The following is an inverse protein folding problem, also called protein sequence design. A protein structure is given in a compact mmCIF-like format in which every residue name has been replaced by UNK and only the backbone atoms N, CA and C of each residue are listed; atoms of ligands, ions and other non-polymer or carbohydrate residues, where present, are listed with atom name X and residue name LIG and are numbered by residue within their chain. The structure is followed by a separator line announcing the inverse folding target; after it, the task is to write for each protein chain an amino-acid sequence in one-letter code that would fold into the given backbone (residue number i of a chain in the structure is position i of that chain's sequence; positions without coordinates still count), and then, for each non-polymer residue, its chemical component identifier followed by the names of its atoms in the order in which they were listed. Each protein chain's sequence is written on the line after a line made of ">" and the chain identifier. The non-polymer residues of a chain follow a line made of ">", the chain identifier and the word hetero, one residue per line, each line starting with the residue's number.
data_IF_882208323978
#
_entry.id   IF_882208323978
#
_cell.length_a   1.000
_cell.length_b   1.000
_cell.length_c   1.000
_cell.angle_alpha   90.00
_cell.angle_beta   90.00
_cell.angle_gamma   90.00
#
_symmetry.space_group_name_H-M   'P 1'
#
loop_
_entity.id
_entity.type
_entity.pdbx_description
1 polymer ?
#
# COMPACT_ATOMS: atom_id res chain seq x y z
N UNK A 1 -16.31 -23.76 5.78
CA UNK A 1 -16.11 -21.95 5.78
C UNK A 1 -16.84 -21.21 6.87
N UNK A 2 -16.40 -21.25 7.97
CA UNK A 2 -17.41 -20.53 9.03
C UNK A 2 -17.46 -18.92 8.83
N UNK A 3 -16.14 -18.07 7.78
CA UNK A 3 -16.00 -16.58 7.75
C UNK A 3 -15.51 -16.07 8.62
N UNK A 4 -14.72 -16.86 9.13
CA UNK A 4 -13.44 -16.17 10.26
C UNK A 4 -11.90 -16.55 9.64
N UNK A 5 -11.39 -14.79 9.94
CA UNK A 5 -10.38 -14.24 9.31
C UNK A 5 -9.47 -14.30 10.11
N UNK A 6 -8.24 -14.86 10.38
CA UNK A 6 -7.03 -14.34 11.18
C UNK A 6 -5.75 -14.16 11.03
N UNK A 7 -5.47 -12.88 11.28
CA UNK A 7 -4.01 -12.54 11.31
C UNK A 7 -3.09 -13.57 12.41
N UNK A 8 -2.04 -14.21 11.90
CA UNK A 8 -1.14 -14.98 13.00
C UNK A 8 -1.99 -15.40 14.15
N UNK A 9 -3.04 -15.79 13.95
CA UNK A 9 -3.94 -16.19 15.18
C UNK A 9 -4.89 -15.16 15.92
N UNK A 10 -5.23 -14.08 15.53
CA UNK A 10 -5.79 -12.78 16.20
C UNK A 10 -7.11 -12.73 15.04
N UNK A 11 -8.06 -12.59 15.92
CA UNK A 11 -9.44 -12.34 14.75
C UNK A 11 -9.11 -11.13 14.23
N UNK A 12 -9.62 -10.77 12.65
CA UNK A 12 -9.22 -9.44 12.27
C UNK A 12 -10.52 -8.69 12.88
N UNK A 13 -11.61 -8.96 13.54
CA UNK A 13 -12.33 -8.03 14.28
C UNK A 13 -12.07 -7.30 15.08
N UNK A 14 -11.04 -8.08 16.29
CA UNK A 14 -10.50 -7.51 17.15
C UNK A 14 -9.20 -6.76 16.49
N UNK A 15 -8.30 -6.99 15.83
CA UNK A 15 -7.18 -5.67 15.13
C UNK A 15 -7.87 -5.03 14.89
N UNK A 16 -9.20 -4.80 13.82
CA UNK A 16 -9.98 -3.43 13.38
C UNK A 16 -9.92 -2.50 14.76
N UNK A 17 -10.84 -3.35 15.72
CA UNK A 17 -10.87 -2.24 17.07
C UNK A 17 -9.99 -1.74 17.76
N UNK A 18 -8.64 -2.83 18.00
CA UNK A 18 -8.00 -2.37 18.99
C UNK A 18 -6.47 -2.37 18.31
N UNK A 19 -6.09 -2.46 17.17
CA UNK A 19 -4.93 -2.32 16.57
C UNK A 19 -4.77 -1.03 15.09
N UNK A 20 -3.97 -0.69 15.06
CA UNK A 20 -3.58 0.04 13.81
C UNK A 20 -2.87 -0.65 12.41
N UNK A 21 -2.38 -0.28 11.30
CA UNK A 21 -2.36 -0.90 10.23
C UNK A 21 -1.01 -0.57 10.53
N UNK A 22 0.05 -0.38 11.23
CA UNK A 22 1.33 -0.54 11.25
C UNK A 22 1.62 -1.71 12.41
N UNK A 23 0.81 -1.72 13.24
CA UNK A 23 1.15 -3.20 14.00
C UNK A 23 0.38 -4.28 13.36
N UNK A 24 -0.51 -4.16 12.51
CA UNK A 24 -0.92 -5.58 11.44
C UNK A 24 0.42 -5.39 10.73
N UNK A 25 0.91 -4.72 10.00
CA UNK A 25 2.14 -5.70 9.25
C UNK A 25 3.31 -5.65 10.05
N UNK A 26 3.47 -4.93 11.07
CA UNK A 26 4.53 -5.57 12.16
C UNK A 26 4.10 -7.21 12.67
N UNK A 27 2.72 -7.43 13.07
CA UNK A 27 2.58 -9.05 12.99
C UNK A 27 2.65 -9.78 12.19
N UNK A 28 2.23 -9.03 10.76
CA UNK A 28 2.21 -10.06 9.76
C UNK A 28 3.89 -10.98 9.52
N UNK A 29 4.59 -9.64 9.49
CA UNK A 29 6.28 -9.89 9.55
C UNK A 29 6.42 -10.16 10.21
N UNK A 30 6.51 -10.34 11.58
CA UNK A 30 7.46 -10.90 13.01
C UNK A 30 6.75 -12.19 13.48
N UNK A 31 5.31 -12.08 13.47
CA UNK A 31 4.46 -13.39 13.55
C UNK A 31 3.85 -13.05 15.02
N UNK A 32 4.19 -11.65 15.67
CA UNK A 32 3.58 -11.18 17.14
C UNK A 32 3.15 -9.68 16.97
N UNK A 33 2.00 -9.42 17.66
CA UNK A 33 2.26 -7.85 17.97
C UNK A 33 3.15 -7.21 18.83
N UNK A 34 3.59 -6.22 18.55
CA UNK A 34 4.98 -5.43 18.48
C UNK A 34 4.30 -5.31 20.26
N UNK A 35 5.41 -4.79 21.40
CA UNK A 35 5.23 -4.25 22.09
C UNK A 35 5.80 -2.66 21.77
N UNK A 36 5.38 -1.39 23.06
CA UNK A 36 5.35 -0.47 22.44
C UNK A 36 6.85 -0.17 22.22
N UNK A 37 8.03 -0.73 22.48
CA UNK A 37 8.99 -0.04 21.91
C UNK A 37 9.54 -0.46 20.23
N UNK A 38 8.86 -1.89 20.47
CA UNK A 38 9.26 -2.62 18.60
C UNK A 38 8.24 -1.71 18.02
N UNK A 39 7.28 -1.34 18.78
CA UNK A 39 5.82 -0.30 17.38
C UNK A 39 7.02 1.04 17.26
N UNK A 40 7.34 1.46 18.37
CA UNK A 40 8.32 2.88 18.22
C UNK A 40 9.25 2.99 16.60
N UNK A 41 9.75 1.65 17.01
CA UNK A 41 11.24 1.42 16.65
C UNK A 41 10.85 1.09 15.07
N UNK A 42 9.53 0.41 14.28
CA UNK A 42 9.43 -0.12 13.22
C UNK A 42 8.15 1.02 12.71
N UNK A 43 7.38 1.55 13.38
CA UNK A 43 6.85 3.39 12.52
C UNK A 43 8.20 4.16 12.42
N UNK A 44 9.28 4.15 13.11
CA UNK A 44 10.06 5.02 12.67
C UNK A 44 10.85 4.68 11.41
N UNK A 45 10.68 3.36 11.35
CA UNK A 45 11.74 2.57 9.95
C UNK A 45 10.80 2.86 9.00
N UNK A 46 9.73 2.91 9.56
CA UNK A 46 8.61 2.99 7.89
C UNK A 46 8.65 4.28 7.58
N UNK A 47 8.64 5.64 8.45
CA UNK A 47 8.04 6.66 8.47
C UNK A 47 9.85 7.61 7.74
N UNK A 48 10.77 7.25 8.10
CA UNK A 48 11.86 7.83 7.55
C UNK A 48 12.60 6.92 6.36
N UNK A 49 11.49 5.86 5.75
CA UNK A 49 11.42 5.61 4.50
C UNK A 49 10.74 5.32 3.02
N UNK A 50 9.61 6.46 3.53
CA UNK A 50 8.74 6.85 2.71
C UNK A 50 8.79 7.81 1.40
N UNK A 51 10.37 8.65 1.64
CA UNK A 51 11.03 8.96 0.34
C UNK A 51 10.92 8.48 -0.82
N UNK A 52 11.02 8.11 -1.86
CA UNK A 52 11.45 7.72 -3.20
C UNK A 52 12.77 8.66 -3.81
N UNK A 53 13.08 7.70 -4.58
CA UNK A 53 14.50 8.45 -5.69
C UNK A 53 13.76 9.06 -6.61
N UNK A 54 14.32 10.95 -6.86
CA UNK A 54 13.54 11.99 -7.82
C UNK A 54 13.43 11.08 -9.60
N UNK A 55 14.32 10.25 -9.89
CA UNK A 55 14.32 9.13 -10.46
C UNK A 55 13.04 8.29 -10.92
N UNK A 56 12.24 8.08 -9.94
CA UNK A 56 11.01 7.40 -9.96
C UNK A 56 9.96 8.57 -10.72
N UNK A 57 9.97 9.81 -10.31
CA UNK A 57 9.27 11.08 -10.36
C UNK A 57 9.36 11.40 -12.26
N UNK A 58 10.79 11.01 -12.61
CA UNK A 58 10.77 10.95 -13.80
C UNK A 58 10.30 10.05 -14.78
N UNK A 59 10.30 8.51 -13.93
CA UNK A 59 10.07 8.03 -14.83
C UNK A 59 8.34 7.60 -14.96
N UNK A 60 8.06 8.34 -13.72
CA UNK A 60 6.57 8.07 -13.73
C UNK A 60 5.81 9.34 -14.77
N UNK A 61 6.20 10.38 -15.12
CA UNK A 61 6.51 11.59 -16.13
C UNK A 61 6.36 10.78 -17.38
N UNK A 62 6.93 9.67 -17.57
CA UNK A 62 7.00 9.40 -19.18
C UNK A 62 5.79 8.22 -19.42
N UNK A 63 5.29 8.33 -18.67
CA UNK A 63 3.74 7.54 -18.76
C UNK A 63 3.01 8.74 -19.76
N UNK A 64 1.71 8.14 -20.15
CA UNK A 64 0.45 8.86 -20.60
C UNK A 64 -0.20 9.13 -19.18
N UNK A 65 -0.45 10.60 -19.45
CA UNK A 65 -1.38 11.18 -18.30
C UNK A 65 -2.78 10.06 -18.28
N UNK A 66 -3.33 9.73 -19.16
CA UNK A 66 -4.58 8.71 -18.97
C UNK A 66 -4.29 7.06 -19.33
N UNK A 67 -2.47 6.97 -18.57
CA UNK A 67 -2.33 5.90 -18.28
C UNK A 67 -3.51 4.95 -17.00
N UNK A 68 -3.77 3.81 -16.80
CA UNK A 68 -4.35 3.50 -15.89
C UNK A 68 -3.59 3.44 -14.51
N UNK A 69 -4.00 3.85 -13.59
CA UNK A 69 -2.84 4.05 -12.28
C UNK A 69 -2.25 2.41 -12.26
N UNK A 70 -3.25 1.67 -12.25
CA UNK A 70 -2.54 0.46 -11.77
C UNK A 70 -1.08 -0.37 -12.78
N UNK A 71 -1.30 0.31 -13.85
CA UNK A 71 -0.05 0.25 -14.65
C UNK A 71 0.84 0.67 -14.57
N UNK A 72 1.00 1.91 -14.15
CA UNK A 72 1.78 2.95 -13.77
C UNK A 72 2.54 2.35 -12.61
N UNK A 73 1.95 1.93 -11.17
CA UNK A 73 1.87 1.49 -9.96
C UNK A 73 2.86 0.20 -10.30
N UNK A 74 2.77 -0.62 -11.40
CA UNK A 74 3.14 -2.08 -11.36
C UNK A 74 4.75 -1.67 -12.17
N UNK A 75 4.68 -0.79 -13.25
CA UNK A 75 5.84 -0.67 -13.61
C UNK A 75 6.70 0.27 -12.99
N UNK A 76 6.63 1.11 -11.66
CA UNK A 76 7.38 1.68 -10.73
C UNK A 76 7.66 0.63 -9.92
N UNK A 77 7.31 0.09 -9.41
CA UNK A 77 7.24 -1.02 -8.34
C UNK A 77 8.75 -2.06 -8.90
N UNK A 78 8.42 -2.22 -10.13
CA UNK A 78 9.02 -3.10 -10.44
C UNK A 78 10.42 -2.72 -10.96
N UNK A 79 10.40 -1.29 -11.42
CA UNK A 79 11.85 -0.30 -11.71
C UNK A 79 12.47 -0.12 -10.20
N UNK A 80 11.79 -0.28 -9.10
CA UNK A 80 12.58 -0.15 -8.03
C UNK A 80 13.63 -1.05 -7.73
N UNK A 81 13.28 -2.45 -8.10
CA UNK A 81 14.44 -2.66 -8.16
C UNK A 81 15.91 -2.41 -8.72
N UNK A 82 15.90 -1.56 -8.98
CA UNK A 82 17.37 -0.40 -10.25
C UNK A 82 17.78 0.44 -9.02
N UNK A 83 17.23 0.36 -8.01
CA UNK A 83 17.55 1.80 -6.75
C UNK A 83 18.26 0.70 -5.50
N UNK A 84 17.79 -0.50 -5.41
CA UNK A 84 17.73 -0.62 -4.14
C UNK A 84 18.69 -2.16 -4.31
N UNK A 85 19.92 -2.31 -5.08
CA UNK A 85 21.06 -3.28 -5.30
C UNK A 85 21.06 -3.92 -4.23
N UNK A 86 21.40 -3.36 -2.91
CA UNK A 86 21.59 -3.89 -1.53
C UNK A 86 20.65 -4.83 -0.73
N UNK A 87 19.79 -5.25 -1.20
CA UNK A 87 18.48 -5.95 -0.56
C UNK A 87 18.02 -6.99 -1.84
N UNK A 88 18.89 -7.44 -2.68
CA UNK A 88 17.56 -7.77 -3.86
C UNK A 88 17.47 -9.69 -3.62
N UNK A 89 18.80 -9.65 -2.70
CA UNK A 89 18.41 -11.73 -2.51
C UNK A 89 17.50 -11.68 -1.53
N UNK A 90 17.10 -12.76 -2.47
CA UNK A 90 15.65 -13.65 -0.91
C UNK A 90 16.18 -14.61 -0.46
N UNK A 91 17.10 -15.08 -0.63
CA UNK A 91 17.79 -15.72 0.46
C UNK A 91 18.42 -15.59 1.89
N UNK A 92 18.65 -14.25 1.51
CA UNK A 92 18.99 -13.53 2.85
C UNK A 92 18.07 -13.08 3.76
N UNK A 93 18.09 -13.08 4.77
CA UNK A 93 16.55 -12.66 5.77
C UNK A 93 16.79 -11.20 6.19
N UNK A 94 17.90 -10.49 5.65
CA UNK A 94 18.08 -9.13 6.31
C UNK A 94 17.29 -8.44 5.21
N UNK A 95 17.77 -8.90 3.91
CA UNK A 95 17.65 -8.23 2.36
C UNK A 95 15.82 -8.32 2.68
N UNK A 96 15.05 -9.86 2.89
CA UNK A 96 13.46 -9.54 2.80
C UNK A 96 13.32 -8.74 4.05
N UNK A 97 13.78 -8.46 4.50
CA UNK A 97 13.20 -7.36 5.61
C UNK A 97 13.53 -6.24 5.38
N UNK A 98 14.74 -5.75 4.94
CA UNK A 98 15.14 -4.28 4.42
C UNK A 98 13.74 -4.03 3.21
N UNK A 99 13.92 -4.79 2.44
CA UNK A 99 12.74 -4.95 1.15
C UNK A 99 11.42 -4.73 1.63
N UNK A 100 11.06 -5.45 2.28
CA UNK A 100 9.69 -5.23 2.76
C UNK A 100 9.26 -4.21 3.49
N UNK A 101 10.26 -3.34 4.60
CA UNK A 101 10.39 -2.70 5.20
C UNK A 101 10.10 -1.39 4.00
N UNK A 102 10.96 -1.20 3.03
CA UNK A 102 11.04 -0.11 2.03
C UNK A 102 9.54 -0.31 0.91
N UNK A 103 9.51 -1.69 1.08
CA UNK A 103 7.76 -1.53 -0.26
C UNK A 103 6.81 -0.79 0.81
N UNK A 104 6.48 -1.32 2.22
CA UNK A 104 5.37 -0.46 3.06
C UNK A 104 5.47 0.62 2.91
N UNK A 105 6.90 1.17 2.94
CA UNK A 105 7.05 2.42 3.35
C UNK A 105 6.52 3.30 2.30
N UNK A 106 7.18 2.80 0.84
CA UNK A 106 6.96 3.73 -0.22
C UNK A 106 6.15 3.54 -1.33
N UNK A 107 5.02 2.42 -0.81
CA UNK A 107 3.80 2.31 -1.82
C UNK A 107 3.14 3.50 -1.67
N UNK A 108 2.54 4.26 -0.26
CA UNK A 108 1.87 5.01 -0.36
C UNK A 108 2.15 6.05 -0.95
N UNK A 109 3.59 6.43 -1.10
CA UNK A 109 4.37 7.67 -2.02
C UNK A 109 3.94 7.75 -3.15
N UNK A 110 3.98 6.19 -3.85
CA UNK A 110 4.12 5.51 -5.28
C UNK A 110 2.53 5.61 -5.78
N UNK A 111 1.74 5.38 -4.95
CA UNK A 111 0.57 5.10 -4.88
C UNK A 111 -0.11 6.97 -5.30
N UNK A 112 0.78 7.73 -3.80
CA UNK A 112 -0.33 9.02 -4.53
C UNK A 112 0.43 9.50 -5.53
N UNK A 113 1.87 8.95 -5.77
CA UNK A 113 2.32 10.03 -7.38
C UNK A 113 1.76 9.13 -8.16
N UNK A 114 1.18 8.26 -8.67
CA UNK A 114 0.44 7.51 -9.51
C UNK A 114 -0.88 8.29 -9.67
N UNK A 115 -1.84 8.61 -8.70
CA UNK A 115 -2.96 9.51 -8.69
C UNK A 115 -2.71 10.98 -8.95
N UNK A 116 -1.78 11.87 -8.82
CA UNK A 116 -1.16 12.66 -8.43
C UNK A 116 -0.93 13.42 -10.50
N UNK A 117 -0.33 12.08 -10.79
CA UNK A 117 -0.20 12.00 -12.50
C UNK A 117 -1.04 12.04 -13.11
N UNK A 118 -2.31 11.23 -13.21
CA UNK A 118 -3.49 10.89 -13.60
C UNK A 118 -3.97 12.12 -13.96
N UNK A 119 -4.62 12.91 -11.90
CA UNK A 119 -5.39 14.38 -12.55
C UNK A 119 -4.43 14.96 -12.55
N UNK A 120 -3.22 15.22 -13.47
CA UNK A 120 -2.28 16.51 -13.36
C UNK A 120 -2.59 17.52 -12.62
N UNK A 121 -1.97 17.35 -11.70
CA UNK A 121 -1.35 17.68 -10.00
C UNK A 121 -0.32 17.55 -9.59
N UNK A 122 0.36 18.86 -8.90
CA UNK A 122 1.75 18.53 -8.50
C UNK A 122 1.60 17.63 -7.52
N UNK A 123 3.04 16.99 -7.77
CA UNK A 123 3.43 15.74 -6.05
C UNK A 123 3.55 16.40 -5.01
N UNK A 124 2.60 15.81 -3.92
CA UNK A 124 3.16 16.01 -2.99
C UNK A 124 3.96 14.92 -1.68
N UNK A 125 4.80 15.56 -1.20
CA UNK A 125 5.96 14.90 -0.56
C UNK A 125 5.25 14.21 0.88
N UNK A 126 5.75 13.03 0.93
CA UNK A 126 5.65 12.71 2.34
C UNK A 126 5.77 13.46 3.62
N UNK A 127 5.25 13.69 5.14
CA UNK A 127 5.59 14.33 6.15
C UNK A 127 5.84 13.04 7.19
N UNK A 128 6.95 13.35 7.66
CA UNK A 128 7.09 12.53 8.54
C UNK A 128 6.58 12.57 10.06
N UNK A 129 6.05 13.77 10.20
CA UNK A 129 5.38 14.13 11.44
C UNK A 129 3.85 13.35 11.67
N UNK A 130 3.19 12.97 10.81
CA UNK A 130 2.16 12.29 10.05
C UNK A 130 2.04 10.64 10.78
N UNK A 131 0.65 10.45 11.35
CA UNK A 131 0.72 8.87 10.80
C UNK A 131 0.85 8.57 9.29
N UNK A 132 1.06 6.83 9.45
CA UNK A 132 0.77 6.18 7.98
C UNK A 132 -0.51 6.81 7.58
N UNK A 133 -1.64 6.47 7.79
CA UNK A 133 -2.59 6.84 6.44
C UNK A 133 -2.90 8.29 6.69
N UNK A 134 -2.69 9.22 7.55
CA UNK A 134 -2.72 10.74 7.53
C UNK A 134 -1.94 11.29 6.43
N UNK A 135 -0.26 10.52 6.44
CA UNK A 135 0.60 10.61 5.46
C UNK A 135 -0.48 10.30 3.61
N UNK A 136 -0.72 9.18 3.93
CA UNK A 136 -1.40 9.05 2.69
C UNK A 136 -2.22 10.01 2.19
N UNK A 137 -3.20 10.20 2.91
CA UNK A 137 -3.90 10.88 2.25
C UNK A 137 -3.32 12.71 1.93
N UNK A 138 -2.86 12.84 2.96
CA UNK A 138 -2.15 13.87 2.72
C UNK A 138 -1.46 14.34 1.04
N UNK A 139 -0.71 12.95 0.83
CA UNK A 139 0.11 13.07 -0.76
C UNK A 139 -1.03 12.83 -1.57
N UNK A 140 -2.39 12.26 -1.24
CA UNK A 140 -3.22 12.14 -2.23
C UNK A 140 -4.09 13.45 -2.75
N UNK A 141 -4.41 13.68 -1.31
CA UNK A 141 -5.39 15.21 -1.66
C UNK A 141 -4.67 16.31 -1.64
N UNK A 142 -3.50 16.42 -0.44
CA UNK A 142 -2.97 17.75 -0.50
C UNK A 142 -2.34 18.53 -2.05
N UNK A 143 -2.44 19.68 -1.66
CA UNK A 143 -2.30 20.87 -3.04
C UNK A 143 -0.94 21.94 -2.19
N UNK A 144 0.06 22.35 -3.07
CA UNK A 144 1.12 23.51 -2.50
C UNK A 144 0.39 24.55 -1.58
N UNK A 145 -0.66 24.37 -1.97
CA UNK A 145 -1.50 25.66 -2.66
C UNK A 145 -1.59 26.24 -0.97
N UNK A 146 -2.01 25.16 0.16
CA UNK A 146 -3.13 25.40 1.11
C UNK A 146 -2.25 24.20 2.25
N UNK A 147 -2.23 24.23 3.43
CA UNK A 147 -2.11 23.15 4.62
C UNK A 147 -3.39 22.51 4.35
N UNK A 148 -2.71 21.20 4.48
CA UNK A 148 -3.35 20.32 3.99
C UNK A 148 -4.17 19.74 5.95
N UNK A 149 -5.45 19.54 5.87
CA UNK A 149 -5.86 19.32 7.39
C UNK A 149 -6.50 17.50 7.08
N UNK A 150 -5.61 16.88 7.62
CA UNK A 150 -6.47 15.37 7.57
C UNK A 150 -7.57 15.26 8.49
N UNK A 151 -8.98 15.27 8.42
CA UNK A 151 -9.99 14.84 9.75
C UNK A 151 -9.77 13.53 10.27
N UNK A 152 -9.75 13.47 11.59
CA UNK A 152 -9.18 12.38 12.44
C UNK A 152 -9.94 11.19 11.93
N UNK A 153 -11.24 11.00 11.81
CA UNK A 153 -12.24 10.38 10.71
C UNK A 153 -11.75 9.36 10.05
N UNK A 154 -11.69 10.42 8.64
CA UNK A 154 -10.80 9.87 7.65
C UNK A 154 -9.32 9.39 7.82
N UNK A 155 -8.45 9.61 8.07
CA UNK A 155 -7.48 9.08 9.11
C UNK A 155 -7.54 7.51 9.82
N UNK A 156 -8.35 7.46 10.43
CA UNK A 156 -9.08 6.32 10.97
C UNK A 156 -9.59 5.29 10.30
N UNK A 157 -10.29 5.55 9.55
CA UNK A 157 -11.25 5.17 8.45
C UNK A 157 -10.46 4.65 7.26
N UNK A 158 -9.37 5.40 6.96
CA UNK A 158 -8.09 4.15 6.21
C UNK A 158 -7.37 3.86 6.72
N UNK A 159 -7.15 4.01 8.05
CA UNK A 159 -5.69 2.96 8.69
C UNK A 159 -6.96 1.52 8.64
N UNK A 160 -8.36 1.89 8.80
CA UNK A 160 -9.25 0.45 8.69
C UNK A 160 -9.11 -0.31 7.60
N UNK A 161 -9.23 0.20 6.60
CA UNK A 161 -9.44 -0.04 5.08
C UNK A 161 -8.20 -0.74 4.91
N UNK A 162 -6.69 0.04 5.12
CA UNK A 162 -5.74 -0.93 5.22
C UNK A 162 -5.55 -2.10 6.34
N UNK A 163 -5.58 -1.98 7.29
CA UNK A 163 -5.42 -3.15 8.30
C UNK A 163 -6.68 -3.99 7.81
N UNK A 164 -7.53 -4.05 6.97
CA UNK A 164 -8.86 -5.49 6.74
C UNK A 164 -8.41 -5.84 4.83
N UNK A 165 -7.69 -4.92 4.67
CA UNK A 165 -7.27 -5.54 3.49
C UNK A 165 -5.30 -5.85 3.07
N UNK A 166 -4.88 -6.01 4.66
CA UNK A 166 -3.22 -6.34 4.82
C UNK A 166 -3.14 -7.74 4.35
N UNK A 167 -4.26 -8.76 4.67
CA UNK A 167 -3.92 -10.17 4.24
C UNK A 167 -5.67 -11.00 4.33
N UNK A 168 -6.03 -11.34 3.25
CA UNK A 168 -6.68 -12.07 2.76
C UNK A 168 -6.84 -13.57 2.82
N UNK A 169 -5.58 -14.29 3.34
CA UNK A 169 -4.84 -15.59 3.33
C UNK A 169 -4.42 -16.02 1.60
N UNK A 170 -4.06 -17.20 0.99
CA UNK A 170 -4.13 -17.05 -0.15
C UNK A 170 -5.05 -16.73 -1.69
N UNK A 171 -5.02 -15.52 -1.98
CA UNK A 171 -5.64 -15.27 -2.83
C UNK A 171 -4.73 -14.91 -4.49
N UNK A 172 -4.72 -14.57 -5.34
CA UNK A 172 -4.50 -14.36 -6.96
C UNK A 172 -3.28 -13.90 -6.97
N UNK A 173 -3.02 -12.72 -6.00
CA UNK A 173 -1.82 -12.02 -6.09
C UNK A 173 -0.84 -12.56 -4.99
N UNK A 174 -0.92 -12.91 -3.35
CA UNK A 174 -0.47 -13.42 -2.91
C UNK A 174 -0.09 -15.13 -3.69
N UNK A 175 -0.44 -15.78 -4.44
CA UNK A 175 -0.47 -16.55 -5.04
C UNK A 175 0.78 -16.23 -6.19
N UNK A 176 0.47 -15.62 -7.16
CA UNK A 176 1.36 -14.70 -8.08
C UNK A 176 2.93 -14.36 -7.44
N UNK A 177 2.97 -13.58 -6.31
CA UNK A 177 3.72 -13.75 -5.56
C UNK A 177 4.80 -14.28 -5.07
N UNK A 178 4.08 -15.35 -4.58
CA UNK A 178 4.39 -16.83 -4.20
C UNK A 178 5.40 -17.88 -5.55
N UNK A 179 4.64 -17.24 -6.93
CA UNK A 179 5.08 -18.25 -7.92
C UNK A 179 6.28 -17.77 -8.27
N UNK A 180 6.16 -16.19 -8.47
CA UNK A 180 7.40 -15.36 -8.62
C UNK A 180 8.94 -15.62 -8.36
N UNK A 181 8.46 -15.45 -6.48
CA UNK A 181 9.60 -15.82 -5.44
C UNK A 181 10.11 -17.05 -5.56
N UNK A 182 9.28 -18.12 -6.30
CA UNK A 182 9.82 -20.03 -5.97
C UNK A 182 10.82 -19.93 -7.31
N UNK A 183 10.83 -18.93 -8.04
CA UNK A 183 12.35 -18.63 -9.61
C UNK A 183 13.16 -17.75 -8.89
N UNK A 184 13.23 -17.35 -7.36
CA UNK A 184 14.65 -16.06 -6.97
C UNK A 184 14.41 -15.04 -7.57
N UNK A 185 13.31 -14.41 -7.80
CA UNK A 185 12.95 -13.40 -8.18
C UNK A 185 13.46 -12.41 -7.51
N UNK A 186 14.14 -11.21 -6.96
CA UNK A 186 13.94 -10.12 -6.34
C UNK A 186 12.59 -9.76 -5.67
N UNK A 187 12.13 -9.16 -4.58
CA UNK A 187 10.94 -8.54 -3.61
C UNK A 187 10.34 -7.94 -4.51
N UNK A 188 11.07 -6.88 -5.39
CA UNK A 188 10.37 -5.70 -6.37
C UNK A 188 9.64 -6.44 -7.34
N UNK A 189 10.54 -6.92 -7.51
CA UNK A 189 9.57 -7.74 -9.34
C UNK A 189 8.67 -9.06 -8.61
N UNK A 190 8.86 -9.65 -7.41
CA UNK A 190 7.60 -10.39 -7.34
C UNK A 190 6.14 -9.75 -6.78
N UNK A 191 6.54 -8.38 -6.03
CA UNK A 191 5.65 -7.43 -5.74
C UNK A 191 4.53 -7.00 -7.06
N UNK A 192 5.55 -6.38 -7.95
CA UNK A 192 5.04 -6.11 -9.41
C UNK A 192 4.11 -6.99 -10.28
N UNK A 193 4.61 -8.17 -10.10
CA UNK A 193 3.58 -9.38 -10.46
C UNK A 193 2.78 -9.64 -9.80
N UNK A 194 2.57 -9.37 -8.33
CA UNK A 194 1.44 -9.16 -7.56
C UNK A 194 0.69 -8.10 -7.85
N UNK A 195 1.09 -7.32 -8.19
CA UNK A 195 0.34 -5.87 -8.54
C UNK A 195 -0.48 -6.25 -10.12
N UNK A 196 0.40 -6.79 -10.34
CA UNK A 196 -0.13 -7.13 -11.39
C UNK A 196 -1.58 -8.13 -12.17
N UNK A 197 -1.19 -9.03 -11.05
CA UNK A 197 -2.66 -9.78 -10.60
C UNK A 197 -3.51 -8.65 -10.17
N UNK A 198 -3.44 -8.19 -9.25
CA UNK A 198 -4.78 -6.97 -8.05
C UNK A 198 -5.32 -6.40 -9.31
N UNK A 199 -4.42 -6.03 -10.33
CA UNK A 199 -5.42 -5.33 -11.39
C UNK A 199 -6.19 -6.32 -12.15
N UNK A 200 -6.54 -7.32 -12.41
CA UNK A 200 -7.16 -8.22 -13.09
C UNK A 200 -8.95 -8.21 -12.36
N UNK A 201 -9.73 -8.02 -13.31
CA UNK A 201 -11.30 -7.68 -13.10
C UNK A 201 -11.87 -8.72 -11.89
N UNK A 202 -11.67 -9.93 -12.11
CA UNK A 202 -11.48 -10.91 -10.67
C UNK A 202 -11.05 -10.68 -9.53
N UNK A 203 -9.61 -10.00 -9.30
CA UNK A 203 -9.42 -9.51 -8.16
C UNK A 203 -9.71 -8.31 -7.47
N UNK A 204 -8.47 -7.03 -7.74
CA UNK A 204 -8.83 -6.03 -7.42
C UNK A 204 -9.91 -5.39 -8.10
N UNK A 205 -10.12 -5.21 -9.68
CA UNK A 205 -10.78 -4.84 -10.05
C UNK A 205 -12.30 -5.03 -9.96
N UNK A 206 -12.66 -6.15 -8.91
CA UNK A 206 -14.16 -6.46 -8.67
C UNK A 206 -14.51 -5.88 -7.38
N UNK A 207 -13.47 -5.02 -6.61
CA UNK A 207 -13.08 -3.76 -5.66
C UNK A 207 -13.62 -2.69 -5.97
N UNK A 208 -12.98 -2.52 -7.27
CA UNK A 208 -13.33 -1.21 -7.95
C UNK A 208 -15.06 -0.80 -8.42
N UNK A 209 -15.20 -1.91 -9.00
CA UNK A 209 -16.74 -2.74 -9.24
C UNK A 209 -17.84 -2.42 -7.96
N UNK A 210 -17.45 -3.19 -6.68
CA UNK A 210 -17.96 -3.06 -5.59
C UNK A 210 -18.03 -1.34 -5.20
N UNK A 211 -16.90 -0.55 -5.17
CA UNK A 211 -17.00 0.85 -4.62
C UNK A 211 -17.73 2.15 -5.55
N UNK A 212 -18.11 1.27 -6.74
CA UNK A 212 -19.10 1.83 -8.06
C UNK A 212 -20.77 1.88 -7.80
N UNK A 213 -20.53 0.84 -6.99
CA UNK A 213 -22.00 0.31 -6.58
C UNK A 213 -22.88 1.14 -6.04
N UNK A 214 -22.33 1.59 -4.65
CA UNK A 214 -23.09 2.87 -3.85
C UNK A 214 -23.70 3.99 -4.84
N UNK A 215 -22.98 4.42 -5.44
CA UNK A 215 -23.07 5.49 -6.47
C UNK A 215 -24.18 5.24 -7.49
N UNK A 216 -24.14 4.30 -8.10
CA UNK A 216 -25.66 4.19 -8.71
C UNK A 216 -26.52 3.57 -7.52
N UNK A 217 -26.70 2.97 -6.63
CA UNK A 217 -28.37 2.93 -5.81
C UNK A 217 -28.85 4.05 -5.17
N UNK A 218 -27.44 5.15 -4.80
CA UNK A 218 -27.84 6.62 -4.31
C UNK A 218 -28.57 7.20 -5.20
N UNK A 219 -28.34 7.28 -6.56
CA UNK A 219 -28.96 7.62 -7.58
C UNK A 219 -30.12 7.29 -7.64
N UNK A 220 -30.43 5.94 -7.65
CA UNK A 220 -31.90 5.46 -7.89
C UNK A 220 -33.31 5.47 -6.99
N UNK A 221 -32.82 5.90 -5.50
CA UNK A 221 -33.34 5.53 -4.17
C UNK A 221 -33.77 7.30 -3.57
N UNK A 222 -32.93 7.85 -3.96
CA UNK A 222 -33.10 9.37 -3.71
C UNK A 222 -34.68 9.64 -4.16
N UNK A 223 -35.82 9.78 -3.78
CA UNK A 223 -37.32 10.24 -3.88
C UNK A 223 -36.62 11.83 -3.81
N UNK A 224 -37.60 12.28 -4.93
CA UNK A 224 -37.36 13.65 -5.40
C UNK A 224 -38.37 14.22 -4.62
#
# INVERSE_FOLDING_TARGET
>A
DKGILLHRGYPIEVLADHSDYIEACYLLLEGALPNAEQKKTFEHTIKYHTMVNMSVEQFISGFRYDAHPMAVLCGVVGAMSSFYHDSLDITDQEHRSISAHRLIAKMPTIAAMCYKHFVGQPYIYPDNTMSYSENFLHMMFGTPCEKYECHPALAKAMDRIFLLHADHEQNASTSTVRLAGSSGANPFACIAAGIAALWGPAHGGANEAVLSMPVSYTHLTLPT
#
